data_IF_205238760920
#
_entry.id   IF_205238760920
#
_cell.length_a   1.000
_cell.length_b   1.000
_cell.length_c   1.000
_cell.angle_alpha   90.00
_cell.angle_beta   90.00
_cell.angle_gamma   90.00
#
_symmetry.space_group_name_H-M   'P 1'
#
loop_
_entity.id
_entity.type
_entity.pdbx_description
1 polymer ?
#
# COMPACT_ATOMS: atom_id res chain seq x y z
N UNK A 1 26.63 40.55 23.70
CA UNK A 1 25.44 39.97 23.40
C UNK A 1 25.25 39.45 22.20
N UNK A 2 25.68 39.90 21.02
CA UNK A 2 25.70 40.15 19.44
C UNK A 2 25.88 38.28 19.12
N UNK A 3 26.91 38.07 20.03
CA UNK A 3 27.69 36.60 20.08
C UNK A 3 26.63 35.19 20.44
N UNK A 4 25.96 35.45 20.89
CA UNK A 4 24.69 34.52 21.53
C UNK A 4 23.45 34.43 20.50
N UNK A 5 23.40 35.47 19.91
CA UNK A 5 21.94 35.82 19.16
C UNK A 5 22.23 34.79 18.09
N UNK A 6 23.14 34.46 17.52
CA UNK A 6 23.21 33.46 16.01
C UNK A 6 22.75 32.19 16.59
N UNK A 7 23.19 31.23 17.65
CA UNK A 7 22.85 30.13 17.90
C UNK A 7 21.95 29.83 18.67
N UNK A 8 21.24 31.21 19.17
CA UNK A 8 20.17 31.07 19.85
C UNK A 8 18.67 30.76 19.08
N UNK A 9 19.12 31.58 17.40
CA UNK A 9 17.88 31.98 16.40
C UNK A 9 18.44 30.45 15.65
N UNK A 10 19.60 29.87 15.32
CA UNK A 10 19.76 28.43 14.85
C UNK A 10 19.27 27.48 15.87
N UNK A 11 19.42 27.51 17.37
CA UNK A 11 18.94 26.01 17.58
C UNK A 11 17.29 26.88 17.62
N UNK A 12 16.69 27.56 17.87
CA UNK A 12 15.36 27.85 17.82
C UNK A 12 14.64 27.28 16.56
N UNK A 13 15.23 28.24 15.63
CA UNK A 13 14.39 27.67 14.23
C UNK A 13 14.91 26.13 13.68
N UNK A 14 16.43 25.19 14.24
CA UNK A 14 16.01 24.37 14.00
C UNK A 14 15.11 23.21 14.30
N UNK A 15 15.04 23.90 16.03
CA UNK A 15 13.60 22.92 16.46
C UNK A 15 12.33 23.12 15.87
N UNK A 16 12.25 24.32 15.33
CA UNK A 16 11.04 24.35 15.28
C UNK A 16 10.81 23.81 13.66
N UNK A 17 11.46 23.92 12.76
CA UNK A 17 11.26 22.97 11.89
C UNK A 17 11.38 21.63 11.88
N UNK A 18 12.28 20.68 12.80
CA UNK A 18 11.74 19.48 12.74
C UNK A 18 10.43 19.31 13.77
N UNK A 19 10.09 19.82 14.58
CA UNK A 19 8.90 20.10 15.38
C UNK A 19 7.43 19.74 14.40
N UNK A 20 7.95 20.82 13.25
CA UNK A 20 7.07 21.20 12.34
C UNK A 20 6.85 19.71 11.38
N UNK A 21 8.04 19.23 10.90
CA UNK A 21 8.20 18.26 10.24
C UNK A 21 7.59 17.11 11.09
N UNK A 22 7.47 16.79 12.09
CA UNK A 22 7.13 15.64 12.88
C UNK A 22 5.19 15.68 12.59
N UNK A 23 4.70 17.47 12.62
CA UNK A 23 3.15 17.16 12.90
C UNK A 23 2.84 17.43 12.09
N UNK A 24 3.68 17.56 10.97
CA UNK A 24 3.44 17.00 8.98
C UNK A 24 3.38 15.37 9.46
N UNK A 25 4.10 15.04 9.45
CA UNK A 25 4.22 13.31 9.71
C UNK A 25 3.06 12.78 10.06
N UNK A 26 2.89 13.32 11.69
CA UNK A 26 1.35 12.91 12.22
C UNK A 26 0.01 13.31 11.24
N UNK A 27 -0.14 14.18 11.40
CA UNK A 27 -1.09 14.70 9.64
C UNK A 27 -1.50 13.71 8.78
N UNK A 28 0.19 13.35 8.10
CA UNK A 28 0.10 12.54 7.16
C UNK A 28 -0.54 11.23 7.52
N UNK A 29 -0.05 10.44 8.26
CA UNK A 29 -0.64 9.14 9.13
C UNK A 29 -2.04 9.38 9.27
N UNK A 30 -2.91 10.37 9.93
CA UNK A 30 -3.87 10.54 9.80
C UNK A 30 -5.04 10.43 8.50
N UNK A 31 -4.25 10.95 7.38
CA UNK A 31 -4.76 10.78 6.58
C UNK A 31 -4.93 9.58 5.37
N UNK A 32 -3.58 9.21 6.00
CA UNK A 32 -3.29 7.87 5.35
C UNK A 32 -4.11 6.68 6.39
N UNK A 33 -4.38 6.93 7.68
CA UNK A 33 -5.79 5.54 8.35
C UNK A 33 -6.95 5.95 7.60
N UNK A 34 -7.18 7.10 7.51
CA UNK A 34 -9.01 7.62 7.05
C UNK A 34 -8.83 6.86 5.80
N UNK A 35 -7.73 6.91 4.50
CA UNK A 35 -7.56 6.09 3.69
C UNK A 35 -7.84 4.92 3.68
N UNK A 36 -7.06 4.37 4.18
CA UNK A 36 -6.70 2.87 4.40
C UNK A 36 -8.43 1.93 4.98
N UNK A 37 -8.75 3.01 6.05
CA UNK A 37 -10.04 2.48 6.78
C UNK A 37 -11.30 2.69 5.65
N UNK A 38 -11.38 3.57 4.77
CA UNK A 38 -12.46 3.52 3.61
C UNK A 38 -12.15 2.42 2.42
N UNK A 39 -10.94 2.00 2.37
CA UNK A 39 -10.72 0.47 1.64
C UNK A 39 -11.29 -0.51 2.04
N UNK A 40 -10.49 -0.78 3.04
CA UNK A 40 -11.74 -1.71 4.27
C UNK A 40 -12.30 -2.14 4.51
N UNK A 41 -13.30 -0.90 4.50
CA UNK A 41 -15.03 -0.30 4.64
C UNK A 41 -15.74 -1.02 3.28
N UNK A 42 -14.93 -0.65 2.39
CA UNK A 42 -15.32 -0.90 1.25
C UNK A 42 -15.57 -2.10 0.87
N UNK A 43 -14.15 -3.20 0.90
CA UNK A 43 -13.72 -4.58 1.00
C UNK A 43 -14.76 -5.40 1.55
N UNK A 44 -14.96 -4.90 2.82
CA UNK A 44 -15.69 -5.46 3.67
C UNK A 44 -17.64 -5.46 3.72
N UNK A 45 -17.82 -4.49 2.78
CA UNK A 45 -19.43 -4.02 2.55
C UNK A 45 -20.31 -5.34 2.16
N UNK A 46 -21.28 -5.40 2.68
CA UNK A 46 -22.25 -6.26 1.98
C UNK A 46 -22.52 -6.25 0.56
N UNK A 47 -22.24 -7.48 -0.09
CA UNK A 47 -21.82 -7.16 -1.82
C UNK A 47 -23.01 -7.36 -2.43
N UNK A 48 -22.49 -6.23 -3.57
CA UNK A 48 -23.59 -5.36 -4.52
C UNK A 48 -23.85 -6.71 -5.40
N UNK A 49 -24.78 -6.63 -6.56
CA UNK A 49 -24.47 -6.89 -7.68
C UNK A 49 -24.11 -6.61 -8.99
N UNK A 50 -23.22 -7.31 -9.70
CA UNK A 50 -22.38 -6.59 -10.80
C UNK A 50 -22.41 -5.38 -11.61
N UNK A 51 -21.90 -4.84 -10.88
CA UNK A 51 -22.12 -3.33 -11.78
C UNK A 51 -21.73 -3.24 -12.97
N UNK A 52 -21.90 -1.98 -13.55
CA UNK A 52 -22.03 -1.67 -15.20
C UNK A 52 -20.41 -1.22 -15.70
N UNK A 53 -19.59 -0.17 -14.84
CA UNK A 53 -18.39 -0.04 -14.55
C UNK A 53 -17.43 -0.53 -13.24
N UNK A 54 -16.31 -0.96 -13.36
CA UNK A 54 -15.75 -1.10 -12.30
C UNK A 54 -14.95 0.26 -11.51
N UNK A 55 -15.52 -0.44 -9.95
CA UNK A 55 -14.83 0.98 -8.60
C UNK A 55 -14.02 -0.16 -7.70
N UNK A 56 -13.04 0.25 -7.78
CA UNK A 56 -11.81 -0.39 -7.04
C UNK A 56 -12.26 -0.62 -5.67
N UNK A 57 -12.18 -1.96 -5.14
CA UNK A 57 -12.37 -2.22 -4.00
C UNK A 57 -14.03 -2.66 -3.43
N UNK A 58 -14.64 -2.39 -4.57
CA UNK A 58 -16.53 -2.45 -4.32
C UNK A 58 -16.68 -3.87 -4.27
N UNK A 59 -17.28 -4.44 -3.27
CA UNK A 59 -17.94 -5.52 -2.66
C UNK A 59 -18.96 -6.02 -4.06
N UNK A 60 -18.38 -7.41 -4.06
CA UNK A 60 -19.65 -7.80 -5.31
C UNK A 60 -20.02 -8.97 -5.44
N UNK A 61 -21.13 -9.55 -5.87
CA UNK A 61 -21.62 -10.90 -5.47
C UNK A 61 -22.37 -11.55 -6.77
N UNK A 62 -21.63 -12.71 -7.32
CA UNK A 62 -22.06 -13.04 -8.74
C UNK A 62 -22.68 -14.32 -8.94
N UNK A 63 -23.03 -14.73 -9.60
CA UNK A 63 -23.43 -16.17 -10.19
C UNK A 63 -23.48 -16.73 -11.58
N UNK A 64 -22.45 -17.64 -12.19
CA UNK A 64 -22.74 -17.60 -13.30
C UNK A 64 -21.63 -18.95 -13.78
N UNK A 65 -21.23 -19.23 -14.87
CA UNK A 65 -20.44 -20.83 -15.05
C UNK A 65 -18.83 -20.21 -14.99
N UNK A 66 -17.77 -20.69 -14.68
CA UNK A 66 -16.45 -20.44 -14.89
C UNK A 66 -16.23 -21.25 -16.14
N UNK A 67 -15.34 -20.44 -16.99
CA UNK A 67 -15.04 -20.95 -18.41
C UNK A 67 -13.59 -20.29 -18.43
N UNK A 68 -12.90 -21.52 -19.54
CA UNK A 68 -11.73 -20.92 -19.92
C UNK A 68 -12.09 -20.11 -21.17
N UNK A 69 -10.65 -19.37 -21.64
CA UNK A 69 -9.13 -19.98 -21.45
C UNK A 69 -8.59 -19.06 -20.20
N UNK A 70 -7.92 -20.03 -19.52
CA UNK A 70 -7.30 -18.86 -17.75
C UNK A 70 -6.21 -18.65 -18.61
N UNK A 71 -5.83 -17.26 -18.11
CA UNK A 71 -4.48 -16.44 -17.93
C UNK A 71 -3.66 -16.70 -16.77
N UNK A 72 -2.71 -17.17 -16.68
CA UNK A 72 -1.78 -17.05 -15.51
C UNK A 72 -0.53 -16.03 -15.57
N UNK A 73 -0.42 -15.99 -14.21
CA UNK A 73 0.68 -14.73 -13.69
C UNK A 73 1.79 -15.37 -12.78
N UNK A 74 2.80 -14.91 -12.85
CA UNK A 74 3.74 -15.60 -12.08
C UNK A 74 4.01 -14.66 -10.67
N UNK A 75 3.46 -15.62 -9.72
CA UNK A 75 3.42 -15.00 -8.19
C UNK A 75 5.05 -15.18 -8.09
N UNK A 76 5.28 -16.84 -7.82
CA UNK A 76 6.33 -17.20 -7.08
C UNK A 76 7.02 -18.66 -7.46
N UNK A 77 8.33 -19.00 -7.07
CA UNK A 77 8.70 -20.36 -7.80
C UNK A 77 7.70 -21.19 -7.94
N UNK A 78 6.54 -21.53 -7.38
CA UNK A 78 5.60 -22.80 -6.52
C UNK A 78 3.94 -22.02 -7.02
N UNK A 79 3.74 -20.89 -7.25
CA UNK A 79 2.58 -20.30 -7.44
C UNK A 79 2.42 -19.46 -8.24
N UNK A 80 1.42 -19.64 -9.03
CA UNK A 80 0.85 -18.45 -10.10
C UNK A 80 -0.72 -17.87 -9.94
N UNK A 81 -0.80 -16.90 -10.31
CA UNK A 81 -1.72 -16.40 -10.39
C UNK A 81 -3.15 -16.52 -11.08
N UNK A 82 -4.30 -16.94 -11.25
CA UNK A 82 -5.20 -17.44 -12.07
C UNK A 82 -6.46 -16.63 -12.59
N UNK A 83 -6.36 -15.92 -13.42
CA UNK A 83 -7.85 -15.17 -14.34
C UNK A 83 -8.81 -16.19 -15.46
N UNK A 84 -9.97 -16.33 -14.75
CA UNK A 84 -10.54 -16.94 -15.67
C UNK A 84 -11.88 -16.03 -16.34
N UNK A 85 -12.84 -16.25 -16.83
CA UNK A 85 -14.01 -16.06 -17.39
C UNK A 85 -15.22 -16.26 -16.84
N UNK A 86 -16.04 -15.53 -15.73
CA UNK A 86 -17.35 -15.84 -15.54
C UNK A 86 -18.40 -15.55 -16.21
N UNK A 87 -19.32 -16.48 -17.06
CA UNK A 87 -20.50 -16.47 -17.84
C UNK A 87 -21.78 -15.92 -16.95
N UNK A 88 -22.18 -14.66 -16.49
CA UNK A 88 -22.95 -14.18 -15.63
C UNK A 88 -24.06 -13.95 -16.05
N UNK A 89 -24.94 -14.55 -16.49
CA UNK A 89 -26.40 -15.07 -17.28
C UNK A 89 -25.99 -13.71 -19.10
N UNK A 90 -26.29 -13.15 -19.55
CA UNK A 90 -25.64 -12.61 -20.92
C UNK A 90 -24.28 -11.53 -20.55
N UNK A 91 -23.36 -11.46 -19.77
CA UNK A 91 -22.38 -10.69 -19.53
C UNK A 91 -21.40 -11.76 -19.20
N UNK A 92 -20.16 -11.77 -19.60
CA UNK A 92 -18.78 -11.94 -19.61
C UNK A 92 -18.03 -11.32 -18.91
N UNK A 93 -17.29 -11.64 -18.02
CA UNK A 93 -16.22 -10.84 -16.56
C UNK A 93 -15.07 -11.24 -16.17
N UNK A 94 -13.96 -10.79 -15.80
CA UNK A 94 -13.13 -11.81 -15.40
C UNK A 94 -13.10 -11.81 -13.74
N UNK A 95 -12.83 -13.10 -13.72
CA UNK A 95 -12.35 -13.82 -12.22
C UNK A 95 -11.15 -13.77 -11.83
N UNK A 96 -10.40 -13.53 -10.79
CA UNK A 96 -9.32 -13.88 -10.46
C UNK A 96 -9.65 -14.31 -9.29
N UNK A 97 -9.13 -16.26 -9.43
CA UNK A 97 -9.20 -17.08 -8.97
C UNK A 97 -8.31 -17.51 -7.93
N UNK A 98 -7.10 -16.78 -7.39
CA UNK A 98 -6.44 -16.41 -6.39
C UNK A 98 -5.05 -17.07 -7.14
N UNK A 99 -4.27 -17.99 -6.36
CA UNK A 99 -3.15 -18.36 -6.27
C UNK A 99 -3.32 -20.34 -6.68
N UNK A 100 -2.51 -20.82 -7.56
CA UNK A 100 -2.56 -22.03 -8.58
C UNK A 100 -1.55 -22.40 -8.56
N UNK A 101 -0.87 -24.19 -8.22
CA UNK A 101 0.28 -24.42 -8.22
C UNK A 101 1.04 -24.28 -9.88
N UNK A 102 2.11 -23.97 -9.65
CA UNK A 102 2.91 -23.77 -11.25
C UNK A 102 2.62 -24.92 -12.27
N UNK A 103 2.23 -24.50 -13.57
CA UNK A 103 2.08 -25.78 -14.66
C UNK A 103 1.53 -26.79 -14.00
N UNK A 104 0.14 -26.41 -13.44
CA UNK A 104 -0.28 -27.57 -12.78
C UNK A 104 -1.99 -27.32 -13.71
N UNK A 105 -2.94 -28.41 -14.19
CA UNK A 105 -3.91 -28.39 -14.90
C UNK A 105 -4.79 -27.42 -13.46
N UNK A 106 -5.70 -26.54 -13.76
CA UNK A 106 -6.54 -26.40 -13.17
C UNK A 106 -8.57 -26.40 -13.59
N UNK A 107 -8.68 -27.78 -12.83
CA UNK A 107 -10.33 -28.28 -13.33
C UNK A 107 -11.59 -26.98 -12.65
N UNK A 108 -11.70 -26.53 -14.27
CA UNK A 108 -12.33 -25.64 -13.83
C UNK A 108 -13.89 -25.98 -13.41
N UNK A 109 -14.78 -25.07 -12.11
CA UNK A 109 -16.15 -26.10 -11.88
C UNK A 109 -17.30 -26.48 -12.75
N UNK A 110 -17.82 -27.80 -12.85
CA UNK A 110 -18.74 -28.09 -13.77
C UNK A 110 -19.90 -27.48 -13.10
N UNK A 111 -20.80 -26.47 -13.95
CA UNK A 111 -21.75 -25.62 -13.48
C UNK A 111 -22.24 -24.65 -13.06
N UNK A 112 -22.84 -24.39 -12.29
CA UNK A 112 -22.85 -22.73 -11.83
C UNK A 112 -22.13 -22.48 -10.37
N UNK A 113 -21.53 -21.55 -9.98
CA UNK A 113 -20.70 -21.35 -9.12
C UNK A 113 -21.00 -19.51 -8.71
N UNK A 114 -21.62 -19.56 -7.05
CA UNK A 114 -21.50 -18.10 -6.26
C UNK A 114 -20.40 -18.06 -6.32
N UNK A 115 -20.19 -16.61 -6.61
CA UNK A 115 -18.78 -15.86 -6.50
C UNK A 115 -18.68 -14.87 -5.60
N UNK A 116 -18.30 -14.55 -4.49
CA UNK A 116 -18.19 -13.24 -3.50
C UNK A 116 -16.82 -12.45 -3.87
N UNK A 117 -16.27 -11.38 -3.86
CA UNK A 117 -15.36 -11.03 -4.40
C UNK A 117 -15.53 -9.50 -4.15
N UNK A 118 -14.35 -8.52 -4.92
CA UNK A 118 -14.20 -7.49 -4.73
C UNK A 118 -13.61 -6.99 -6.15
N UNK A 119 -14.28 -6.08 -6.41
CA UNK A 119 -13.38 -5.52 -8.05
C UNK A 119 -11.82 -4.91 -8.12
N UNK A 120 -11.26 -4.92 -8.87
CA UNK A 120 -10.01 -4.60 -8.82
C UNK A 120 -9.58 -3.87 -10.19
N UNK A 121 -9.39 -2.78 -10.79
CA UNK A 121 -8.87 -1.94 -11.93
C UNK A 121 -7.61 -2.16 -11.94
N UNK A 122 -6.43 -3.36 -12.29
CA UNK A 122 -5.01 -3.15 -12.48
C UNK A 122 -4.86 -2.50 -13.64
N UNK A 123 -3.56 -1.36 -13.31
CA UNK A 123 -3.35 -0.44 -14.90
C UNK A 123 -2.53 -1.08 -15.79
N UNK A 124 -1.56 -2.45 -14.71
CA UNK A 124 -0.77 -3.17 -15.64
C UNK A 124 0.62 -2.15 -16.29
N UNK A 125 1.34 -2.43 -17.33
CA UNK A 125 2.09 -1.97 -17.87
C UNK A 125 2.11 -2.24 -19.42
N UNK A 126 1.08 -2.10 -19.92
CA UNK A 126 0.95 -2.32 -21.39
C UNK A 126 1.83 -3.75 -22.13
N UNK A 127 1.99 -4.47 -21.65
CA UNK A 127 2.41 -5.57 -22.17
C UNK A 127 1.44 -6.10 -22.54
N UNK A 128 1.47 -6.98 -23.78
CA UNK A 128 0.33 -8.08 -24.69
C UNK A 128 0.07 -9.32 -23.82
N UNK A 129 -1.28 -9.73 -22.97
CA UNK A 129 -1.57 -10.61 -22.26
C UNK A 129 -1.37 -11.90 -23.13
N UNK A 130 -0.76 -12.89 -22.79
CA UNK A 130 -0.45 -14.82 -23.28
C UNK A 130 -1.60 -15.71 -22.62
N UNK A 131 -2.03 -16.64 -23.31
CA UNK A 131 -2.83 -17.40 -22.92
C UNK A 131 -2.17 -18.85 -22.85
N UNK A 132 -1.16 -18.84 -23.40
CA UNK A 132 -0.35 -20.28 -23.63
C UNK A 132 1.15 -20.36 -22.89
N UNK A 133 1.22 -19.46 -21.89
CA UNK A 133 2.74 -19.24 -21.12
C UNK A 133 2.16 -18.42 -19.79
N UNK A 134 2.41 -18.60 -18.85
CA UNK A 134 2.66 -17.33 -17.48
C UNK A 134 3.27 -16.32 -17.98
N UNK A 135 2.24 -14.92 -17.80
CA UNK A 135 2.74 -14.08 -17.82
C UNK A 135 3.71 -13.46 -16.47
N UNK A 136 4.65 -12.03 -16.50
CA UNK A 136 4.86 -11.43 -15.46
C UNK A 136 4.01 -10.78 -14.71
N UNK A 137 3.73 -11.03 -13.31
CA UNK A 137 3.22 -9.91 -12.82
C UNK A 137 2.96 -8.37 -13.15
N UNK A 138 3.31 -7.85 -13.37
CA UNK A 138 3.55 -6.06 -14.05
C UNK A 138 2.30 -6.14 -15.76
N UNK A 139 2.55 -7.48 -16.15
CA UNK A 139 1.67 -7.25 -17.49
C UNK A 139 -0.39 -7.32 -17.08
N UNK A 140 -0.38 -7.66 -15.55
CA UNK A 140 -2.06 -7.79 -15.25
C UNK A 140 -2.27 -6.30 -15.17
N UNK A 141 -2.89 -5.86 -17.09
CA UNK A 141 -3.71 -5.07 -17.13
C UNK A 141 -5.11 -5.38 -17.61
N UNK A 142 -5.60 -4.66 -17.18
CA UNK A 142 -7.40 -4.51 -16.38
C UNK A 142 -8.05 -4.71 -18.82
N UNK A 143 -7.48 -3.64 -19.53
CA UNK A 143 -7.80 -3.98 -20.89
C UNK A 143 -7.54 -4.76 -21.69
N UNK A 144 -6.07 -5.06 -21.13
CA UNK A 144 -5.36 -6.37 -21.79
C UNK A 144 -5.79 -7.37 -21.88
N UNK A 145 -6.15 -7.69 -20.65
CA UNK A 145 -6.83 -9.02 -19.57
C UNK A 145 -8.38 -9.27 -20.24
N UNK A 146 -9.13 -8.16 -20.46
CA UNK A 146 -10.27 -8.28 -21.29
C UNK A 146 -10.48 -8.35 -22.86
N UNK A 147 -9.53 -8.19 -23.09
CA UNK A 147 -9.07 -8.18 -24.60
C UNK A 147 -8.89 -10.00 -25.32
N UNK A 148 -7.88 -10.29 -24.20
CA UNK A 148 -7.29 -11.89 -24.40
C UNK A 148 -8.60 -12.75 -24.07
N UNK A 149 -9.44 -11.88 -23.13
CA UNK A 149 -10.68 -13.55 -23.13
C UNK A 149 -11.65 -12.93 -23.40
N UNK A 150 -12.03 -12.37 -24.22
CA UNK A 150 -13.07 -11.33 -24.86
C UNK A 150 -13.98 -11.05 -23.63
N UNK A 151 -14.18 -10.54 -22.74
CA UNK A 151 -14.70 -10.28 -21.56
C UNK A 151 -14.88 -8.54 -21.30
N UNK A 152 -16.05 -8.05 -21.01
CA UNK A 152 -15.83 -6.54 -20.22
C UNK A 152 -14.48 -6.14 -19.56
N UNK A 153 -14.33 -5.05 -19.32
CA UNK A 153 -12.78 -5.14 -18.88
C UNK A 153 -14.05 -4.58 -17.10
N UNK A 154 -14.26 -6.15 -16.45
CA UNK A 154 -14.54 -6.24 -15.42
C UNK A 154 -13.65 -7.26 -14.71
N UNK A 155 -12.81 -7.07 -13.48
CA UNK A 155 -12.24 -7.97 -13.02
C UNK A 155 -12.63 -8.44 -11.36
N UNK A 156 -13.35 -9.32 -10.77
CA UNK A 156 -13.90 -9.85 -9.43
C UNK A 156 -12.80 -10.75 -9.35
N UNK A 157 -11.83 -10.29 -8.25
CA UNK A 157 -11.04 -10.83 -7.32
C UNK A 157 -11.60 -11.63 -6.14
N UNK A 158 -12.21 -12.88 -6.79
CA UNK A 158 -12.27 -14.19 -5.76
C UNK A 158 -12.23 -14.03 -4.76
N UNK A 159 -12.90 -13.91 -3.51
CA UNK A 159 -12.33 -14.33 -1.72
C UNK A 159 -13.46 -14.90 -1.19
N UNK A 160 -14.70 -15.46 -1.37
CA UNK A 160 -14.97 -16.50 -1.51
C UNK A 160 -16.01 -17.18 -2.83
N UNK A 161 -15.82 -18.50 -3.07
CA UNK A 161 -16.58 -19.24 -3.94
C UNK A 161 -17.50 -20.28 -3.83
N UNK A 162 -18.88 -20.86 -4.18
CA UNK A 162 -19.16 -21.94 -3.85
C UNK A 162 -19.74 -22.60 -5.00
N UNK A 163 -19.66 -23.56 -5.44
CA UNK A 163 -18.57 -24.32 -4.53
C UNK A 163 -16.98 -23.87 -4.72
N UNK A 164 -16.57 -24.57 -3.47
CA UNK A 164 -14.82 -24.06 -3.88
C UNK A 164 -14.15 -24.65 -4.57
N UNK A 165 -13.02 -23.80 -5.23
CA UNK A 165 -12.00 -24.35 -6.68
C UNK A 165 -11.12 -25.52 -6.14
N UNK A 166 -11.19 -26.85 -6.43
CA UNK A 166 -10.19 -27.38 -6.03
C UNK A 166 -8.56 -26.73 -6.74
N UNK A 167 -7.58 -26.79 -5.55
CA UNK A 167 -6.24 -26.35 -6.05
C UNK A 167 -6.41 -24.86 -6.71
N UNK A 168 -7.11 -24.51 -5.97
CA UNK A 168 -6.67 -22.41 -6.39
C UNK A 168 -7.10 -22.21 -4.81
N UNK A 169 -6.09 -21.16 -4.44
CA UNK A 169 -6.46 -20.40 -2.88
C UNK A 169 -6.89 -18.86 -3.41
N UNK A 170 -8.03 -18.59 -3.12
CA UNK A 170 -8.46 -16.86 -3.38
C UNK A 170 -6.76 -16.49 -3.06
N UNK A 171 -6.47 -15.13 -3.24
CA UNK A 171 -6.09 -13.81 -2.97
C UNK A 171 -7.05 -12.80 -2.81
N UNK A 172 -7.83 -12.27 -1.69
CA UNK A 172 -8.70 -11.21 -1.84
C UNK A 172 -7.93 -10.27 -1.72
N UNK A 173 -8.65 -9.28 -2.40
CA UNK A 173 -7.92 -7.60 -2.19
C UNK A 173 -8.00 -7.11 -0.37
N UNK A 174 -6.62 -6.77 -0.19
CA UNK A 174 -6.68 -6.41 1.32
C UNK A 174 -5.88 -4.95 1.05
N UNK A 175 -6.07 -4.12 2.42
CA UNK A 175 -4.95 -3.02 2.69
C UNK A 175 -3.82 -2.96 2.76
N UNK A 176 -2.85 -4.36 3.57
CA UNK A 176 -1.92 -4.84 3.72
C UNK A 176 -0.68 -4.43 3.23
N UNK A 177 -0.59 -4.44 1.39
CA UNK A 177 0.44 -3.90 1.06
C UNK A 177 0.36 -2.52 1.09
N UNK A 178 -0.37 -1.55 1.50
CA UNK A 178 -0.28 -0.30 1.88
C UNK A 178 0.92 0.27 3.03
N UNK A 179 2.19 0.77 2.84
CA UNK A 179 2.80 1.13 3.78
C UNK A 179 2.40 2.37 4.56
N UNK A 180 2.23 2.23 5.97
CA UNK A 180 2.17 3.22 6.75
C UNK A 180 3.02 3.64 8.00
N UNK A 181 4.14 3.89 7.65
CA UNK A 181 5.53 4.25 8.63
C UNK A 181 5.47 5.43 8.67
N UNK A 182 4.56 6.30 8.87
CA UNK A 182 4.23 7.95 9.30
C UNK A 182 4.71 8.58 10.60
N UNK A 183 4.31 7.04 11.44
CA UNK A 183 4.50 7.20 13.36
C UNK A 183 5.46 7.19 13.21
N UNK A 184 6.66 6.20 12.88
CA UNK A 184 8.04 6.31 13.12
C UNK A 184 9.08 7.33 12.46
N UNK A 185 8.52 7.64 11.79
CA UNK A 185 8.99 9.00 11.46
C UNK A 185 8.63 10.21 12.12
N UNK A 186 7.68 10.35 12.63
CA UNK A 186 7.11 11.39 13.52
C UNK A 186 8.06 10.85 14.54
N UNK A 187 8.09 10.01 15.30
CA UNK A 187 8.86 10.08 16.72
C UNK A 187 11.14 10.17 16.01
N UNK A 188 11.15 9.94 14.50
CA UNK A 188 12.49 9.90 14.70
C UNK A 188 12.46 12.03 14.32
N UNK A 189 11.84 12.49 13.99
CA UNK A 189 11.42 13.83 14.21
C UNK A 189 11.86 14.95 15.21
N UNK A 190 10.62 14.11 16.04
CA UNK A 190 10.54 14.77 17.74
C UNK A 190 11.83 14.26 18.43
N UNK A 191 12.41 13.21 18.47
CA UNK A 191 13.57 12.68 18.82
C UNK A 191 14.78 13.33 18.42
N UNK A 192 14.90 14.19 17.45
CA UNK A 192 15.71 14.68 16.54
C UNK A 192 15.51 16.55 17.27
N UNK A 193 14.92 17.35 17.11
CA UNK A 193 14.09 18.27 17.37
C UNK A 193 14.58 17.88 18.86
N UNK A 194 14.51 17.37 19.95
CA UNK A 194 14.71 17.43 21.30
C UNK A 194 16.28 16.77 21.64
N UNK A 195 16.60 16.28 20.87
CA UNK A 195 18.45 16.24 21.13
C UNK A 195 19.10 17.65 20.28
N UNK A 196 18.63 18.39 19.19
CA UNK A 196 18.87 19.53 18.99
C UNK A 196 18.72 20.57 20.26
N UNK A 197 17.88 20.95 20.28
CA UNK A 197 17.15 21.82 21.43
C UNK A 197 18.38 21.36 22.63
N UNK A 198 18.55 20.30 23.17
CA UNK A 198 19.34 20.15 24.06
C UNK A 198 20.62 20.90 24.43
N UNK A 199 21.00 19.83 23.13
CA UNK A 199 22.52 20.37 22.40
C UNK A 199 22.70 21.99 22.70
N UNK A 200 21.26 22.83 21.72
CA UNK A 200 21.45 23.95 21.87
C UNK A 200 21.72 25.08 22.64
N UNK A 201 20.83 24.73 24.12
CA UNK A 201 20.47 25.39 25.26
C UNK A 201 22.44 24.40 26.57
N UNK A 202 22.99 23.66 26.08
CA UNK A 202 24.15 23.24 26.52
C UNK A 202 24.98 23.97 25.99
N UNK A 203 24.72 24.21 24.66
CA UNK A 203 26.22 25.14 23.79
C UNK A 203 25.78 26.51 23.98
N UNK A 204 25.11 27.12 24.61
CA UNK A 204 24.79 28.68 24.91
C UNK A 204 25.02 28.57 26.64
N UNK A 205 24.92 27.77 26.87
CA UNK A 205 25.05 27.88 28.55
C UNK A 205 26.52 27.85 28.39
N UNK A 206 27.16 26.75 28.15
CA UNK A 206 28.83 26.31 28.40
C UNK A 206 29.59 27.56 27.45
N UNK A 207 28.95 28.21 26.41
CA UNK A 207 29.44 29.21 25.39
C UNK A 207 29.53 30.59 26.41
N UNK A 208 28.29 30.64 27.87
CA UNK A 208 27.96 31.92 28.77
C UNK A 208 29.28 31.88 30.12
N UNK A 209 29.91 30.59 30.21
CA UNK A 209 30.93 30.51 31.46
C UNK A 209 32.54 31.36 30.71
N UNK A 210 32.85 32.27 31.81
CA UNK A 210 34.12 33.00 31.63
C UNK A 210 35.40 32.24 31.71
N UNK A 211 36.60 32.63 31.08
CA UNK A 211 37.58 31.68 31.12
C UNK A 211 38.19 31.60 32.33
N UNK A 212 38.50 30.50 33.14
CA UNK A 212 39.09 30.76 34.62
C UNK A 212 40.50 31.72 34.28
N UNK A 213 41.57 31.39 33.49
CA UNK A 213 42.52 31.99 32.98
C UNK A 213 42.81 33.88 33.53
N UNK A 214 41.91 34.49 33.66
CA UNK A 214 42.22 35.82 33.75
C UNK A 214 42.43 36.17 35.23
N UNK A 215 42.24 35.63 35.77
CA UNK A 215 42.11 36.29 37.63
C UNK A 215 43.16 36.15 38.22
N UNK A 216 44.13 35.90 37.81
CA UNK A 216 45.70 35.25 38.46
C UNK A 216 47.25 36.66 38.21
N UNK A 217 46.60 37.51 37.24
CA UNK A 217 47.56 38.37 37.10
C UNK A 217 48.11 39.46 37.65
N UNK A 218 47.01 39.96 38.88
CA UNK A 218 46.99 41.42 39.45
C UNK A 218 47.14 41.34 40.83
N UNK A 219 47.84 40.55 41.64
CA UNK A 219 48.59 40.64 43.00
C UNK A 219 50.08 40.46 42.58
N UNK A 220 50.76 41.47 41.82
CA UNK A 220 52.01 42.37 42.85
C UNK A 220 52.62 43.42 41.89
N UNK A 221 52.67 44.16 42.66
CA UNK A 221 54.12 45.00 42.82
C UNK A 221 54.22 45.65 44.68
N UNK A 222 54.57 45.58 45.64
CA UNK A 222 55.92 46.01 45.95
C UNK A 222 56.56 45.71 47.38
#
# INVERSE_FOLDING_TARGET
MRRLLFPLILGVAGTAALVALGLWQLARLDQKEEMIARIDAAIAADPVPLPAASEDYLAVAATGRVVGPVIRFVYSAEAEMAVAVLEAGERRVMIDLGLVPVRTDLPLPEGEVAVTGNLESPEGNGSPVRLDQPNARPARDLEGMAQALGTEPILLVVREMDPPLPGATPLPVGSDGIPNNHLGYAIQWFGMALVWAVMSVFLILRARRPDPGVARDTEEPT
#
